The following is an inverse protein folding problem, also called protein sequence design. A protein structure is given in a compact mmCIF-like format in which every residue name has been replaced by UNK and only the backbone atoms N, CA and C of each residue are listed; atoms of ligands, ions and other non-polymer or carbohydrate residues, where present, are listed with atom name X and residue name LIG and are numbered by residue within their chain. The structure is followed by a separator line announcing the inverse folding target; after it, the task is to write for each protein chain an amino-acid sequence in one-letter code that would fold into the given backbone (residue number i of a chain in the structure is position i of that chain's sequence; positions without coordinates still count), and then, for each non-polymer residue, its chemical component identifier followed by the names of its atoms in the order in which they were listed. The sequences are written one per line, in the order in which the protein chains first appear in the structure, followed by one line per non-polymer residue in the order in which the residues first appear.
data_IF_482569616250
#
_entry.id   IF_482569616250
#
_cell.length_a   1.000
_cell.length_b   1.000
_cell.length_c   1.000
_cell.angle_alpha   90.00
_cell.angle_beta   90.00
_cell.angle_gamma   90.00
#
_symmetry.space_group_name_H-M   'P 1'
#
loop_
_entity.id
_entity.type
_entity.pdbx_description
1 polymer ?
#
# COMPACT_ATOMS: atom_id res chain seq x y z
N UNK A 1 -46.09 -35.10 -26.19
CA UNK A 1 -45.16 -35.11 -24.96
C UNK A 1 -44.15 -33.83 -25.38
N UNK A 2 -44.35 -32.82 -25.00
CA UNK A 2 -43.09 -31.58 -25.74
C UNK A 2 -41.78 -31.28 -25.00
N UNK A 3 -40.35 -31.39 -25.44
CA UNK A 3 -39.19 -31.42 -24.52
C UNK A 3 -39.47 -30.09 -24.42
N UNK A 4 -39.16 -29.78 -22.57
CA UNK A 4 -38.34 -28.98 -22.28
C UNK A 4 -37.11 -28.55 -22.31
N UNK A 5 -37.08 -27.93 -23.40
CA UNK A 5 -35.52 -27.47 -23.55
C UNK A 5 -35.22 -26.24 -22.57
N UNK A 6 -34.64 -26.60 -20.96
CA UNK A 6 -34.31 -25.17 -20.60
C UNK A 6 -32.53 -24.80 -21.12
N UNK A 7 -33.11 -23.36 -21.74
CA UNK A 7 -32.01 -23.09 -22.49
C UNK A 7 -30.91 -22.17 -21.17
N UNK A 8 -29.78 -22.99 -21.44
CA UNK A 8 -28.46 -22.49 -20.40
C UNK A 8 -27.78 -21.10 -20.93
N UNK A 9 -28.56 -20.46 -21.69
CA UNK A 9 -27.93 -18.90 -22.25
C UNK A 9 -28.52 -18.08 -21.00
N UNK A 10 -28.12 -17.86 -19.96
CA UNK A 10 -28.87 -16.36 -19.38
C UNK A 10 -27.73 -16.58 -18.01
N UNK A 11 -26.67 -16.51 -18.06
CA UNK A 11 -26.13 -15.59 -16.47
C UNK A 11 -24.65 -15.31 -16.55
N UNK A 12 -24.00 -15.11 -18.19
CA UNK A 12 -22.66 -14.22 -17.88
C UNK A 12 -22.96 -13.28 -17.76
N UNK A 13 -23.58 -12.49 -16.30
CA UNK A 13 -23.51 -11.02 -16.08
C UNK A 13 -21.50 -11.00 -15.59
N UNK A 14 -20.50 -10.98 -16.30
CA UNK A 14 -19.28 -10.24 -15.88
C UNK A 14 -19.86 -9.10 -14.55
N UNK A 15 -19.64 -9.19 -13.57
CA UNK A 15 -18.89 -8.92 -12.53
C UNK A 15 -17.64 -8.06 -13.03
N UNK A 16 -17.81 -6.72 -13.44
CA UNK A 16 -16.83 -6.25 -13.62
C UNK A 16 -17.14 -5.50 -12.41
N UNK A 17 -15.98 -5.83 -11.26
CA UNK A 17 -15.98 -5.03 -10.42
C UNK A 17 -14.87 -4.25 -10.41
N UNK A 18 -15.04 -3.21 -10.67
CA UNK A 18 -14.32 -1.88 -10.55
C UNK A 18 -13.53 -1.96 -9.31
N UNK A 19 -12.44 -2.96 -8.70
CA UNK A 19 -11.56 -2.38 -7.54
C UNK A 19 -11.16 -1.10 -7.64
N UNK A 20 -11.30 -0.19 -7.02
CA UNK A 20 -11.06 1.17 -7.34
C UNK A 20 -10.38 1.60 -6.28
N UNK A 21 -8.92 1.02 -6.56
CA UNK A 21 -7.76 0.96 -6.02
C UNK A 21 -7.22 2.38 -5.32
N UNK A 22 -7.66 2.73 -3.55
CA UNK A 22 -6.89 3.35 -3.24
C UNK A 22 -5.76 3.65 -3.16
N UNK A 23 -5.31 5.05 -3.03
CA UNK A 23 -4.27 5.72 -3.01
C UNK A 23 -3.48 6.29 -1.49
N UNK A 24 -2.78 6.38 -1.29
CA UNK A 24 -2.05 6.70 0.02
C UNK A 24 -1.45 7.45 -0.59
N UNK A 25 -0.38 8.90 -0.02
CA UNK A 25 0.83 9.53 0.13
C UNK A 25 1.32 10.06 1.17
N UNK A 26 2.25 9.41 1.73
CA UNK A 26 2.74 10.21 2.90
C UNK A 26 4.38 11.08 2.52
N UNK A 27 3.68 12.10 2.94
CA UNK A 27 4.71 13.57 2.78
C UNK A 27 5.75 13.70 3.84
N UNK A 28 6.87 13.41 3.63
CA UNK A 28 8.05 13.48 4.41
C UNK A 28 8.45 14.83 4.47
N UNK A 29 9.28 14.92 5.70
CA UNK A 29 10.29 16.54 5.58
C UNK A 29 11.63 15.71 5.30
N UNK A 30 12.20 16.34 4.11
CA UNK A 30 13.27 15.51 3.15
C UNK A 30 13.46 14.57 3.15
N UNK A 31 12.82 13.32 3.03
CA UNK A 31 12.98 12.05 2.17
C UNK A 31 11.81 12.09 1.29
N UNK A 32 11.23 12.64 1.12
CA UNK A 32 10.26 13.03 -0.03
C UNK A 32 8.94 12.58 -0.34
N UNK A 33 8.42 11.68 -0.99
CA UNK A 33 6.59 11.23 -0.53
C UNK A 33 6.73 9.72 -1.21
N UNK A 34 6.16 9.17 -0.47
CA UNK A 34 5.89 7.75 -0.59
C UNK A 34 4.44 7.23 -0.57
N UNK A 35 4.34 6.73 -1.78
CA UNK A 35 2.71 5.88 -2.16
C UNK A 35 2.94 4.90 -1.91
N UNK A 36 1.74 4.63 -1.45
CA UNK A 36 0.74 3.02 -1.53
C UNK A 36 -0.29 2.94 -1.82
N UNK A 37 -0.49 2.33 -3.12
CA UNK A 37 -1.89 1.65 -3.57
C UNK A 37 -2.79 0.47 -3.45
N UNK A 38 -3.70 0.00 -2.97
CA UNK A 38 -4.57 -0.85 -2.48
C UNK A 38 -5.68 -0.83 -2.82
N UNK A 39 -6.50 -1.95 -2.28
CA UNK A 39 -7.76 -1.92 -1.79
C UNK A 39 -8.34 -1.33 -0.77
N UNK A 40 -7.76 -1.24 0.32
CA UNK A 40 -8.56 -0.76 1.11
C UNK A 40 -7.36 0.94 1.98
N UNK A 41 -8.08 1.64 2.53
CA UNK A 41 -7.45 3.15 3.21
C UNK A 41 -5.75 2.68 3.87
N UNK A 42 -6.16 1.49 4.77
CA UNK A 42 -5.34 1.23 5.74
C UNK A 42 -4.20 0.21 4.44
N UNK A 43 -4.50 -0.61 3.99
CA UNK A 43 -3.53 -1.29 3.10
C UNK A 43 -2.79 -0.36 2.58
N UNK A 44 -3.24 0.73 1.86
CA UNK A 44 -2.79 1.63 0.84
C UNK A 44 -1.30 2.20 1.66
N UNK A 45 -2.00 2.70 3.50
CA UNK A 45 -0.92 3.82 4.48
C UNK A 45 0.28 2.65 4.69
N UNK A 46 -0.29 1.25 4.97
CA UNK A 46 0.77 0.16 4.98
C UNK A 46 1.82 0.10 4.27
N UNK A 47 1.29 0.10 2.98
CA UNK A 47 2.11 0.42 1.72
C UNK A 47 3.43 1.56 1.56
N UNK A 48 2.43 2.32 2.05
CA UNK A 48 3.51 3.93 1.52
C UNK A 48 4.37 4.06 2.99
N UNK A 49 3.85 3.44 4.25
CA UNK A 49 4.97 3.57 5.70
C UNK A 49 5.93 2.58 5.12
N UNK A 50 5.77 1.34 4.86
CA UNK A 50 6.99 0.52 4.73
C UNK A 50 7.63 1.14 3.80
N UNK A 51 7.26 1.70 2.64
CA UNK A 51 8.23 2.54 1.28
C UNK A 51 9.05 3.41 2.32
N UNK A 52 8.26 4.15 3.55
CA UNK A 52 9.06 5.18 3.92
C UNK A 52 10.20 4.59 4.89
N UNK A 53 9.69 3.11 5.70
CA UNK A 53 10.81 2.94 6.41
C UNK A 53 11.87 2.44 6.01
N UNK A 54 12.03 1.46 4.40
CA UNK A 54 12.79 0.78 3.70
C UNK A 54 13.31 2.38 3.18
N UNK A 55 13.23 2.96 2.53
CA UNK A 55 13.66 4.11 2.54
C UNK A 55 14.74 5.06 2.78
N UNK A 56 14.55 5.05 4.39
CA UNK A 56 14.72 5.79 5.97
C UNK A 56 16.01 4.65 5.92
N UNK A 57 15.51 3.65 6.04
CA UNK A 57 17.22 2.75 6.49
C UNK A 57 18.07 2.80 5.80
N UNK A 58 17.50 2.47 4.56
CA UNK A 58 18.53 2.37 3.55
C UNK A 58 19.60 4.03 3.43
N UNK A 59 19.07 4.91 3.09
CA UNK A 59 19.76 6.18 3.53
C UNK A 59 20.45 6.20 4.43
N UNK A 60 19.66 5.73 5.60
CA UNK A 60 21.13 5.91 7.00
C UNK A 60 22.59 4.92 6.70
N UNK A 61 21.61 3.44 6.43
CA UNK A 61 23.03 2.32 5.67
C UNK A 61 24.05 3.51 5.04
N UNK A 62 24.05 3.95 3.90
CA UNK A 62 24.54 4.59 3.21
C UNK A 62 25.26 5.55 3.72
N UNK A 63 24.31 6.61 4.71
CA UNK A 63 25.23 7.91 4.99
C UNK A 63 26.02 7.54 6.13
N UNK A 64 25.79 6.44 6.65
CA UNK A 64 26.88 5.60 8.13
C UNK A 64 28.09 4.97 7.90
N UNK A 65 27.35 4.31 6.93
CA UNK A 65 28.03 2.98 6.66
C UNK A 65 28.18 2.00 7.33
N UNK A 66 26.87 1.76 8.52
CA UNK A 66 26.61 0.79 9.61
C UNK A 66 25.15 1.05 9.47
N UNK A 67 24.44 -0.20 9.08
CA UNK A 67 23.20 -0.56 9.76
C UNK A 67 22.69 -0.22 10.88
N UNK A 68 21.45 0.84 10.85
CA UNK A 68 20.52 1.34 12.17
C UNK A 68 20.46 0.29 12.81
N UNK A 69 20.65 0.70 14.42
CA UNK A 69 20.33 -0.11 15.75
C UNK A 69 19.16 -0.41 15.64
N UNK A 70 18.43 -0.82 16.81
CA UNK A 70 16.89 -1.10 17.20
C UNK A 70 16.17 0.17 17.44
N UNK A 71 16.74 1.04 18.32
CA UNK A 71 16.20 2.42 18.34
C UNK A 71 16.32 3.52 17.42
N UNK A 72 16.90 3.37 16.64
CA UNK A 72 16.87 4.08 15.36
C UNK A 72 15.70 3.48 14.35
N UNK A 73 15.54 1.85 14.01
CA UNK A 73 14.36 1.41 13.36
C UNK A 73 12.86 2.04 13.76
N UNK A 74 12.85 1.40 15.26
CA UNK A 74 11.61 2.05 16.14
C UNK A 74 11.42 3.73 15.75
N UNK A 75 12.61 4.30 15.81
CA UNK A 75 12.31 6.20 15.44
C UNK A 75 11.99 6.36 13.81
N UNK A 76 12.37 5.09 12.76
CA UNK A 76 11.72 5.41 12.21
C UNK A 76 10.41 5.20 11.74
N UNK A 77 10.00 3.83 12.13
CA UNK A 77 8.82 3.19 12.27
C UNK A 77 7.80 4.94 13.01
N UNK A 78 8.12 4.72 13.99
CA UNK A 78 7.49 6.20 14.79
C UNK A 78 7.57 7.28 13.91
N UNK A 79 8.00 7.85 13.13
CA UNK A 79 8.18 8.52 11.95
C UNK A 79 7.03 8.38 10.92
N UNK A 80 7.34 7.16 10.26
CA UNK A 80 6.28 7.04 9.08
C UNK A 80 4.93 6.40 9.50
N UNK A 81 4.77 6.17 10.54
CA UNK A 81 3.34 5.72 10.93
C UNK A 81 2.37 6.65 11.67
N UNK A 82 2.90 8.19 12.04
CA UNK A 82 2.46 9.38 12.58
C UNK A 82 2.20 10.26 11.50
N UNK A 83 2.45 9.84 10.44
CA UNK A 83 1.83 10.54 9.09
C UNK A 83 0.63 10.60 8.90
N UNK A 84 0.21 11.27 7.77
CA UNK A 84 -1.10 11.28 7.28
C UNK A 84 -1.10 10.96 5.51
N UNK A 85 -2.09 10.53 5.09
CA UNK A 85 -2.21 10.21 3.23
C UNK A 85 -2.64 11.92 2.88
N UNK A 86 -1.93 12.58 2.06
CA UNK A 86 -2.51 13.49 1.19
C UNK A 86 -3.06 13.59 0.65
#
# INVERSE_FOLDING_TARGET
MKKLSISLATLSLLLCVETHAVTCRLKTDGYGTFVGQAKTENAAFELAAEKCFDSMKYLKEKKSKRSPDEDQQISFIDYCVNLSCS
#
